data_IF_772068405730
#
_entry.id   IF_772068405730
#
_cell.length_a   1.000
_cell.length_b   1.000
_cell.length_c   1.000
_cell.angle_alpha   90.00
_cell.angle_beta   90.00
_cell.angle_gamma   90.00
#
_symmetry.space_group_name_H-M   'P 1'
#
loop_
_entity.id
_entity.type
_entity.pdbx_description
1 polymer ?
#
# COMPACT_ATOMS: atom_id res chain seq x y z
N UNK A 1 -5.20 41.52 -41.40
CA UNK A 1 -6.41 40.28 -41.00
C UNK A 1 -5.60 38.87 -40.50
N UNK A 2 -4.54 38.41 -41.47
CA UNK A 2 -3.85 37.29 -40.81
C UNK A 2 -3.03 37.36 -39.95
N UNK A 3 -2.41 38.27 -39.39
CA UNK A 3 -1.40 38.38 -38.55
C UNK A 3 -2.27 38.17 -37.47
N UNK A 4 -3.47 38.50 -36.90
CA UNK A 4 -4.36 38.88 -35.63
C UNK A 4 -4.65 36.92 -35.51
N UNK A 5 -5.09 36.52 -36.03
CA UNK A 5 -5.52 35.24 -36.13
C UNK A 5 -4.28 34.13 -35.34
N UNK A 6 -3.18 34.47 -35.99
CA UNK A 6 -2.01 33.82 -35.41
C UNK A 6 -1.67 33.86 -34.10
N UNK A 7 -1.90 35.25 -34.04
CA UNK A 7 -1.50 35.76 -32.02
C UNK A 7 -2.65 35.19 -31.27
N UNK A 8 -3.65 35.20 -31.61
CA UNK A 8 -5.06 34.93 -31.09
C UNK A 8 -4.89 33.25 -30.72
N UNK A 9 -4.87 32.68 -31.79
CA UNK A 9 -4.45 31.31 -31.90
C UNK A 9 -3.25 30.97 -30.80
N UNK A 10 -1.95 31.75 -30.89
CA UNK A 10 -1.30 30.99 -29.28
C UNK A 10 -1.76 31.82 -28.63
N UNK A 11 -2.52 32.78 -27.99
CA UNK A 11 -3.10 33.17 -27.04
C UNK A 11 -3.70 32.25 -26.45
N UNK A 12 -4.93 31.85 -26.97
CA UNK A 12 -5.42 30.18 -26.77
C UNK A 12 -5.01 29.01 -26.02
N UNK A 13 -3.77 28.64 -26.77
CA UNK A 13 -2.98 27.98 -26.84
C UNK A 13 -2.08 27.86 -25.61
N UNK A 14 -1.78 28.39 -25.11
CA UNK A 14 -0.89 29.32 -23.32
C UNK A 14 -2.07 29.59 -22.70
N UNK A 15 -3.23 29.27 -22.85
CA UNK A 15 -4.29 29.55 -21.94
C UNK A 15 -4.86 28.06 -21.77
N UNK A 16 -4.90 27.21 -22.45
CA UNK A 16 -5.15 26.13 -22.04
C UNK A 16 -4.11 25.33 -21.57
N UNK A 17 -3.03 25.46 -21.95
CA UNK A 17 -1.60 25.11 -21.37
C UNK A 17 -1.53 25.41 -19.71
N UNK A 18 -1.81 26.82 -19.39
CA UNK A 18 -1.75 27.15 -17.94
C UNK A 18 -2.92 26.39 -17.47
N UNK A 19 -4.19 26.19 -17.92
CA UNK A 19 -5.57 25.80 -17.00
C UNK A 19 -4.97 24.08 -17.06
N UNK A 20 -4.26 23.23 -17.88
CA UNK A 20 -4.01 21.85 -17.65
C UNK A 20 -2.43 22.24 -16.20
N UNK A 21 -1.64 22.73 -16.32
CA UNK A 21 -0.62 22.90 -15.94
C UNK A 21 -1.36 22.95 -14.28
N UNK A 22 -2.25 23.70 -14.09
CA UNK A 22 -3.05 23.88 -12.20
C UNK A 22 -4.17 23.03 -12.31
N UNK A 23 -4.08 21.83 -13.22
CA UNK A 23 -5.16 20.76 -13.06
C UNK A 23 -4.30 19.56 -12.80
N UNK A 24 -2.98 19.34 -13.50
CA UNK A 24 -2.42 18.81 -12.68
C UNK A 24 -1.01 18.51 -11.48
N UNK A 25 -1.56 19.99 -11.06
CA UNK A 25 -0.74 20.17 -9.87
C UNK A 25 -1.04 19.30 -8.70
N UNK A 26 -2.81 19.65 -8.71
CA UNK A 26 -3.12 18.63 -7.39
C UNK A 26 -3.45 17.82 -7.51
N UNK A 27 -2.84 16.95 -8.73
CA UNK A 27 -3.05 15.50 -9.33
C UNK A 27 -1.89 14.75 -8.95
N UNK A 28 -0.74 15.05 -9.25
CA UNK A 28 0.57 15.09 -8.55
C UNK A 28 0.89 14.99 -6.96
N UNK A 29 0.16 15.70 -6.48
CA UNK A 29 -0.13 16.20 -4.83
C UNK A 29 -0.96 14.70 -4.64
N UNK A 30 -2.00 14.65 -5.13
CA UNK A 30 -3.01 13.55 -4.38
C UNK A 30 -2.23 12.19 -4.60
N UNK A 31 -1.53 11.90 -5.91
CA UNK A 31 -0.33 10.55 -6.19
C UNK A 31 0.43 10.48 -5.31
N UNK A 32 1.34 11.54 -4.58
CA UNK A 32 2.77 11.23 -3.98
C UNK A 32 2.39 11.33 -2.33
N UNK A 33 0.86 11.42 -1.85
CA UNK A 33 0.13 12.13 -0.74
C UNK A 33 0.50 10.32 0.00
N UNK A 34 -0.09 9.31 -1.17
CA UNK A 34 -0.21 7.92 -0.23
C UNK A 34 1.08 7.09 -0.10
N UNK A 35 1.79 7.84 -1.11
CA UNK A 35 3.49 7.50 -0.93
C UNK A 35 4.40 8.02 -0.05
N UNK A 36 3.96 9.14 0.32
CA UNK A 36 4.51 9.80 1.50
C UNK A 36 3.79 9.08 3.30
N UNK A 37 2.90 9.03 3.31
CA UNK A 37 2.09 8.07 4.41
C UNK A 37 2.84 7.17 4.67
N UNK A 38 2.82 6.33 3.52
CA UNK A 38 3.93 4.78 3.65
C UNK A 38 5.17 4.77 4.16
N UNK A 39 5.90 6.38 3.68
CA UNK A 39 7.22 5.98 3.82
C UNK A 39 7.43 6.66 5.44
N UNK A 40 6.35 7.36 6.30
CA UNK A 40 6.43 7.98 7.23
C UNK A 40 6.16 6.85 7.81
N UNK A 41 5.15 5.95 8.26
CA UNK A 41 4.37 4.53 8.41
C UNK A 41 5.95 3.59 8.96
N UNK A 42 6.00 3.36 7.52
CA UNK A 42 7.45 2.11 7.30
C UNK A 42 8.72 2.90 7.77
N UNK A 43 8.90 3.72 8.53
CA UNK A 43 10.12 4.99 8.68
C UNK A 43 10.86 4.04 9.80
N UNK A 44 9.70 3.55 10.95
CA UNK A 44 10.01 3.06 12.15
C UNK A 44 9.91 1.27 12.22
N UNK A 45 9.24 0.94 11.04
CA UNK A 45 9.75 -0.56 10.94
C UNK A 45 11.10 -1.10 10.38
N UNK A 46 11.15 -2.25 11.66
CA UNK A 46 12.10 -2.50 11.67
C UNK A 46 12.85 -3.97 11.18
N UNK A 47 13.52 -4.49 10.00
CA UNK A 47 13.42 -5.47 9.23
C UNK A 47 13.87 -6.56 10.73
N UNK A 48 13.04 -7.33 11.26
CA UNK A 48 13.37 -8.57 12.44
C UNK A 48 13.56 -10.07 11.38
N UNK A 49 14.88 -10.64 11.38
CA UNK A 49 15.05 -11.73 11.38
C UNK A 49 14.17 -12.64 11.88
N UNK A 50 13.29 -14.05 11.31
CA UNK A 50 12.38 -14.61 12.32
C UNK A 50 12.79 -15.68 12.20
N UNK A 51 12.88 -16.81 12.89
CA UNK A 51 13.16 -18.16 12.84
C UNK A 51 12.16 -19.24 13.85
N UNK A 52 12.23 -20.72 13.24
CA UNK A 52 11.70 -21.43 13.81
C UNK A 52 11.19 -21.17 15.52
N UNK A 53 9.94 -21.61 15.41
CA UNK A 53 9.66 -20.75 17.39
C UNK A 53 9.42 -19.63 17.47
N UNK A 54 9.64 -18.82 16.45
CA UNK A 54 8.93 -17.41 16.96
C UNK A 54 7.70 -17.08 17.10
N UNK A 55 7.34 -16.52 18.12
CA UNK A 55 6.26 -16.22 18.30
C UNK A 55 5.44 -14.76 17.44
N UNK A 56 4.77 -14.19 16.43
CA UNK A 56 4.11 -14.27 15.15
C UNK A 56 2.98 -13.09 15.47
N UNK A 57 2.44 -12.44 14.89
CA UNK A 57 1.00 -11.72 14.91
C UNK A 57 0.60 -11.84 13.38
N UNK A 58 -0.22 -12.68 12.96
CA UNK A 58 -1.04 -12.46 11.50
C UNK A 58 -2.09 -11.70 11.67
N UNK A 59 -1.97 -11.02 10.24
CA UNK A 59 -2.76 -10.12 9.79
C UNK A 59 -3.89 -10.56 9.29
N UNK A 60 -5.47 -10.07 9.57
CA UNK A 60 -6.42 -10.54 9.16
C UNK A 60 -6.60 -10.52 7.72
N UNK A 61 -6.40 -11.15 6.38
CA UNK A 61 -6.64 -10.95 5.31
C UNK A 61 -8.18 -10.65 4.60
N UNK A 62 -8.45 -10.34 3.71
CA UNK A 62 -9.94 -10.60 3.21
C UNK A 62 -10.31 -12.15 3.06
N UNK A 63 -10.29 -12.97 3.03
CA UNK A 63 -9.88 -14.77 3.26
C UNK A 63 -10.61 -14.83 4.49
N UNK A 64 -9.61 -14.36 5.79
CA UNK A 64 -9.61 -15.00 7.22
C UNK A 64 -10.60 -13.78 7.89
N UNK A 65 -11.13 -12.97 7.17
CA UNK A 65 -12.06 -11.83 7.65
C UNK A 65 -13.53 -12.45 7.93
N UNK A 66 -13.52 -12.12 9.38
CA UNK A 66 -15.58 -12.78 9.34
C UNK A 66 -16.10 -11.98 8.02
N UNK A 67 -17.24 -12.56 7.55
CA UNK A 67 -17.90 -11.87 6.97
C UNK A 67 -18.68 -10.51 7.77
N UNK A 68 -18.91 -11.29 9.06
CA UNK A 68 -20.09 -9.98 9.92
C UNK A 68 -18.77 -8.78 10.75
N UNK A 69 -17.60 -9.05 10.55
CA UNK A 69 -16.64 -8.14 11.39
C UNK A 69 -16.68 -7.02 10.67
N UNK A 70 -16.85 -5.95 11.16
CA UNK A 70 -17.27 -4.67 10.98
C UNK A 70 -15.74 -3.57 10.78
N UNK A 71 -15.62 -2.65 10.32
CA UNK A 71 -14.53 -1.91 10.22
C UNK A 71 -13.72 -1.75 11.09
N UNK A 72 -14.39 -1.92 12.66
CA UNK A 72 -13.33 -1.63 14.30
C UNK A 72 -12.96 -3.57 14.48
N UNK A 73 -13.05 -4.18 13.67
CA UNK A 73 -12.64 -5.48 14.27
C UNK A 73 -11.47 -5.61 14.20
N UNK A 74 -10.80 -6.57 15.48
CA UNK A 74 -9.25 -6.93 14.98
C UNK A 74 -8.78 -7.06 14.02
N UNK A 75 -7.55 -6.67 13.38
CA UNK A 75 -6.16 -6.82 12.22
C UNK A 75 -5.77 -7.72 12.45
N UNK A 76 -5.66 -8.50 13.68
CA UNK A 76 -4.74 -9.87 14.06
C UNK A 76 -5.96 -10.95 14.68
N UNK A 77 -5.00 -12.10 13.65
CA UNK A 77 -5.72 -13.17 13.82
C UNK A 77 -5.46 -14.07 15.05
N UNK A 78 -4.10 -13.34 15.66
CA UNK A 78 -4.10 -14.38 17.12
C UNK A 78 -2.47 -13.99 17.16
N UNK A 79 -2.04 -15.09 18.03
CA UNK A 79 -0.27 -15.15 17.89
C UNK A 79 -0.31 -16.34 17.46
N UNK A 80 1.07 -16.69 16.38
CA UNK A 80 0.87 -17.83 15.75
C UNK A 80 2.71 -18.13 15.50
N UNK A 81 2.69 -19.45 15.81
CA UNK A 81 4.44 -20.09 16.24
C UNK A 81 4.91 -20.38 14.34
N UNK A 82 6.07 -19.83 14.34
CA UNK A 82 6.49 -20.40 13.13
C UNK A 82 7.45 -21.39 13.09
N UNK A 83 6.97 -22.67 12.45
CA UNK A 83 7.03 -24.01 12.26
C UNK A 83 8.04 -23.99 11.40
N UNK A 84 8.45 -23.37 10.27
CA UNK A 84 9.58 -23.69 9.05
C UNK A 84 9.81 -21.99 8.49
N UNK A 85 11.09 -21.85 8.70
CA UNK A 85 12.24 -20.50 8.15
C UNK A 85 12.70 -21.01 7.01
N UNK A 86 12.28 -20.70 5.67
CA UNK A 86 13.11 -20.74 4.65
C UNK A 86 13.52 -18.83 4.62
N UNK A 87 14.94 -18.80 4.27
CA UNK A 87 15.59 -17.75 4.82
C UNK A 87 15.09 -16.65 4.08
N UNK A 88 14.87 -15.13 4.49
CA UNK A 88 15.56 -14.15 3.96
C UNK A 88 14.97 -13.19 2.89
N UNK A 89 13.73 -13.53 2.19
CA UNK A 89 13.27 -12.01 1.31
C UNK A 89 12.08 -12.49 1.22
N UNK A 90 11.13 -12.37 2.28
CA UNK A 90 9.26 -12.95 2.32
C UNK A 90 8.65 -11.74 2.80
N UNK A 91 9.46 -10.69 2.88
CA UNK A 91 8.82 -9.55 2.68
C UNK A 91 7.93 -8.72 1.41
N UNK A 92 7.91 -9.30 0.28
CA UNK A 92 7.36 -9.13 -1.04
C UNK A 92 6.05 -9.58 -1.34
N UNK A 93 5.43 -10.76 -0.59
CA UNK A 93 4.06 -11.61 -0.78
C UNK A 93 3.85 -12.30 0.32
N UNK A 94 3.12 -11.97 0.98
CA UNK A 94 2.23 -12.18 1.68
C UNK A 94 0.89 -12.19 1.32
N UNK A 95 0.43 -12.07 0.28
CA UNK A 95 -0.64 -12.00 -0.61
C UNK A 95 -0.81 -13.25 -0.83
N UNK A 96 -0.13 -13.95 -1.24
CA UNK A 96 -0.27 -15.48 -2.01
C UNK A 96 0.36 -16.70 -1.46
N UNK A 97 -0.13 -17.39 -0.78
CA UNK A 97 -0.36 -18.58 -0.29
C UNK A 97 0.81 -19.54 -0.28
N UNK A 98 1.60 -19.18 1.11
CA UNK A 98 2.63 -20.20 0.91
C UNK A 98 3.32 -19.62 2.96
N UNK A 99 2.27 -19.98 3.45
CA UNK A 99 3.22 -20.51 4.95
C UNK A 99 2.23 -21.36 5.45
N UNK A 100 2.14 -23.34 5.66
CA UNK A 100 1.93 -23.79 6.52
C UNK A 100 2.02 -23.68 7.53
N UNK A 101 0.94 -22.76 8.60
CA UNK A 101 1.40 -23.31 10.02
C UNK A 101 -0.14 -23.19 10.85
N UNK A 102 0.33 -24.67 11.34
CA UNK A 102 -1.38 -24.83 12.23
C UNK A 102 -1.55 -24.54 13.60
N UNK A 103 -2.77 -23.98 13.57
CA UNK A 103 -3.27 -23.31 14.93
C UNK A 103 -3.39 -23.94 16.30
N UNK A 104 -2.79 -23.00 17.83
CA UNK A 104 -2.46 -23.59 18.35
C UNK A 104 -3.91 -24.18 19.63
N UNK A 105 -5.18 -24.34 18.69
CA UNK A 105 -6.37 -24.76 19.51
C UNK A 105 -6.45 -26.12 18.51
N UNK A 106 -5.88 -26.93 18.57
CA UNK A 106 -6.21 -28.56 18.47
C UNK A 106 -5.25 -29.59 18.23
N UNK A 107 -4.75 -29.77 19.68
CA UNK A 107 -4.36 -30.67 20.59
C UNK A 107 -5.07 -31.60 20.98
#
# INVERSE_FOLDING_TARGET
MLVEKGLNDQGMHAEVLNLEEKREQPRIKLDSYPKQLRKAFNKKVRGRSFQEGDLVLKEVTQVTKEKEAGKLSANWEGAYIIHKCQSAQWLGNLTSGAILGEPLEWQ
#
